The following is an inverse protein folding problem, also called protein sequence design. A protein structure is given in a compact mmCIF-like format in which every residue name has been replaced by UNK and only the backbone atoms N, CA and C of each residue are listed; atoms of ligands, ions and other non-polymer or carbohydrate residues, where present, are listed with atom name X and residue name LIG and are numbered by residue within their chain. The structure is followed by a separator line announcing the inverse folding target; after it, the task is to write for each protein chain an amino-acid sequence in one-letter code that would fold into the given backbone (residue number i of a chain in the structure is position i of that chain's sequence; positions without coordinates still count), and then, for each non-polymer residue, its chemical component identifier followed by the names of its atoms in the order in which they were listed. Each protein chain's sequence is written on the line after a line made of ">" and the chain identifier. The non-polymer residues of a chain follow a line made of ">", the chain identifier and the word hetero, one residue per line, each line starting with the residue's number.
data_IF_202999609377
#
_entry.id   IF_202999609377
#
_cell.length_a   1.000
_cell.length_b   1.000
_cell.length_c   1.000
_cell.angle_alpha   90.00
_cell.angle_beta   90.00
_cell.angle_gamma   90.00
#
_symmetry.space_group_name_H-M   'P 1'
#
loop_
_entity.id
_entity.type
_entity.pdbx_description
1 polymer ?
#
# COMPACT_ATOMS: atom_id res chain seq x y z
N UNK A 1 4.54 14.67 -11.52
CA UNK A 1 5.13 14.72 -10.32
C UNK A 1 5.59 15.78 -9.46
N UNK A 2 5.96 16.81 -10.03
CA UNK A 2 6.54 18.51 -9.57
C UNK A 2 4.98 18.77 -8.84
N UNK A 3 3.97 18.99 -9.65
CA UNK A 3 2.41 19.38 -8.62
C UNK A 3 2.14 18.92 -7.85
N UNK A 4 2.50 17.66 -8.08
CA UNK A 4 2.10 16.28 -6.90
C UNK A 4 2.54 16.78 -5.78
N UNK A 5 4.03 17.17 -5.79
CA UNK A 5 5.12 17.97 -4.66
C UNK A 5 4.33 18.71 -4.17
N UNK A 6 3.89 20.10 -4.72
CA UNK A 6 3.67 21.23 -4.29
C UNK A 6 2.61 21.25 -3.97
N UNK A 7 1.41 19.89 -4.30
CA UNK A 7 0.15 20.16 -3.28
C UNK A 7 0.24 19.02 -2.23
N UNK A 8 1.65 17.87 -1.96
CA UNK A 8 2.21 17.10 -0.74
C UNK A 8 1.35 18.25 0.88
N UNK A 9 1.06 17.26 1.58
CA UNK A 9 1.04 17.98 2.87
C UNK A 9 2.22 18.16 3.76
N UNK A 10 2.22 18.85 5.03
CA UNK A 10 3.45 19.01 5.25
C UNK A 10 3.86 18.14 6.21
N UNK A 11 3.35 17.31 7.00
CA UNK A 11 3.52 15.41 7.24
C UNK A 11 3.43 14.79 6.06
N UNK A 12 4.06 15.27 5.01
CA UNK A 12 4.27 13.82 3.74
C UNK A 12 5.55 14.11 3.33
N UNK A 13 5.89 12.88 3.78
CA UNK A 13 7.56 12.70 3.16
C UNK A 13 7.34 12.03 1.45
N UNK A 14 6.60 10.97 1.85
CA UNK A 14 6.70 10.26 0.44
C UNK A 14 5.22 10.51 -0.82
N UNK A 15 5.72 10.37 -1.71
CA UNK A 15 5.17 10.02 -2.71
C UNK A 15 4.37 8.91 -3.10
N UNK A 16 3.25 8.70 -2.95
CA UNK A 16 1.85 7.40 -2.73
C UNK A 16 1.80 6.72 -4.12
N UNK A 17 1.60 5.74 -4.88
CA UNK A 17 0.97 5.31 -5.88
C UNK A 17 0.76 4.25 -6.23
N UNK A 18 -0.14 3.81 -6.59
CA UNK A 18 -0.42 2.60 -7.12
C UNK A 18 -0.34 2.08 -8.75
N UNK A 19 0.00 0.97 -8.79
CA UNK A 19 -0.06 0.46 -9.93
C UNK A 19 -1.07 -0.52 -10.76
N UNK A 20 -1.86 -0.65 -11.27
CA UNK A 20 -3.01 -2.01 -12.10
C UNK A 20 -3.24 -1.92 -13.70
N UNK A 21 -4.17 -2.18 -13.85
CA UNK A 21 -4.74 -2.99 -15.00
C UNK A 21 -5.74 -1.43 -15.89
N UNK A 22 -6.13 -0.56 -15.21
CA UNK A 22 -7.31 0.20 -15.37
C UNK A 22 -7.25 1.50 -14.39
N UNK A 23 -7.96 2.56 -14.43
CA UNK A 23 -8.33 3.92 -13.67
C UNK A 23 -9.40 2.67 -12.55
N UNK A 24 -10.85 2.08 -13.17
CA UNK A 24 -11.45 1.99 -12.53
C UNK A 24 -10.58 0.97 -11.20
N UNK A 25 -9.80 -0.15 -11.31
CA UNK A 25 -9.00 -1.00 -10.83
C UNK A 25 -8.47 -0.62 -9.71
N UNK A 26 -7.69 0.17 -9.70
CA UNK A 26 -6.61 0.67 -9.01
C UNK A 26 -7.69 2.12 -8.22
N UNK A 27 -8.21 3.06 -8.25
CA UNK A 27 -9.60 3.62 -7.84
C UNK A 27 -9.99 2.86 -6.63
N UNK A 28 -10.78 1.96 -6.94
CA UNK A 28 -11.66 1.12 -6.53
C UNK A 28 -10.70 0.17 -5.71
N UNK A 29 -9.78 0.35 -5.49
CA UNK A 29 -8.48 -0.64 -5.04
C UNK A 29 -8.78 -0.51 -3.48
N UNK A 30 -9.25 -1.79 -2.30
CA UNK A 30 -8.84 -1.10 -0.89
C UNK A 30 -7.26 -0.68 -0.59
N UNK A 31 -6.84 -0.71 -1.07
CA UNK A 31 -5.20 0.19 -0.60
C UNK A 31 -4.97 1.77 -0.53
N UNK A 32 -5.88 2.11 -1.58
CA UNK A 32 -6.74 3.77 -1.56
C UNK A 32 -7.38 4.47 -0.22
N UNK A 33 -8.38 3.56 -0.26
CA UNK A 33 -8.95 4.14 0.77
C UNK A 33 -8.79 4.75 1.92
N UNK A 34 -7.29 4.15 2.86
CA UNK A 34 -6.83 4.83 4.09
C UNK A 34 -6.24 6.03 3.61
N UNK A 35 -5.12 5.87 2.43
CA UNK A 35 -4.58 6.80 1.57
C UNK A 35 -5.45 8.02 1.68
N UNK A 36 -6.69 8.13 1.00
CA UNK A 36 -7.35 9.05 0.53
C UNK A 36 -8.57 9.40 2.02
N UNK A 37 -9.14 8.87 2.65
CA UNK A 37 -9.41 9.30 3.65
C UNK A 37 -8.75 10.32 4.39
N UNK A 38 -7.56 10.10 5.01
CA UNK A 38 -6.12 11.28 5.49
C UNK A 38 -5.85 12.02 4.50
N UNK A 39 -6.96 11.99 3.02
CA UNK A 39 -6.24 13.28 2.33
C UNK A 39 -4.48 12.99 1.51
N UNK A 40 -4.04 12.45 1.50
CA UNK A 40 -2.84 11.98 0.89
C UNK A 40 -3.51 11.70 -0.65
N UNK A 41 -2.62 12.71 -1.87
CA UNK A 41 -3.07 11.92 -2.99
C UNK A 41 -2.24 10.83 -3.18
N UNK A 42 -2.81 10.33 -4.27
CA UNK A 42 -1.79 8.42 -4.50
C UNK A 42 -2.22 8.81 -6.52
N UNK A 43 -0.87 8.46 -6.94
CA UNK A 43 -0.37 8.60 -7.97
C UNK A 43 -0.91 7.27 -8.69
N UNK A 44 -1.85 7.08 -10.12
CA UNK A 44 -2.55 5.97 -10.50
C UNK A 44 -1.52 5.64 -11.72
N UNK A 45 -0.93 4.40 -11.60
CA UNK A 45 0.11 3.97 -13.00
C UNK A 45 -0.74 3.19 -13.92
N UNK A 46 -1.36 2.87 -14.69
CA UNK A 46 -2.35 1.80 -15.69
C UNK A 46 -1.77 1.57 -16.26
N UNK A 47 -0.46 1.64 -17.11
CA UNK A 47 0.49 0.72 -18.03
C UNK A 47 1.61 0.25 -17.73
N UNK A 48 1.35 -0.66 -18.45
CA UNK A 48 2.75 -1.99 -17.97
C UNK A 48 4.38 -1.88 -18.04
N UNK A 49 4.00 -0.39 -18.65
CA UNK A 49 5.83 0.43 -18.32
C UNK A 49 6.06 1.20 -16.81
N UNK A 50 4.93 1.65 -16.62
CA UNK A 50 4.91 2.04 -15.33
C UNK A 50 5.50 1.83 -14.24
N UNK A 51 4.85 -0.05 -13.95
CA UNK A 51 5.72 -0.83 -13.08
C UNK A 51 7.07 -0.79 -13.35
N UNK A 52 7.78 -0.90 -14.27
CA UNK A 52 9.27 -0.67 -14.85
C UNK A 52 10.18 0.52 -14.31
N UNK A 53 9.15 1.92 -14.87
CA UNK A 53 9.47 2.77 -14.41
C UNK A 53 9.47 2.99 -13.21
N UNK A 54 8.55 2.64 -12.25
CA UNK A 54 8.91 2.92 -10.61
C UNK A 54 10.01 1.90 -9.88
N UNK A 55 10.47 1.07 -10.48
CA UNK A 55 11.40 0.19 -9.95
C UNK A 55 12.61 0.55 -10.23
N UNK A 56 12.89 1.75 -11.21
CA UNK A 56 14.24 2.99 -11.49
C UNK A 56 13.73 4.07 -10.63
N UNK A 57 12.68 4.62 -10.58
CA UNK A 57 12.33 5.79 -10.05
C UNK A 57 12.16 5.81 -8.53
N UNK A 58 13.07 6.18 -7.70
CA UNK A 58 12.84 5.58 -6.75
C UNK A 58 12.71 7.22 -5.54
N UNK A 59 13.48 7.64 -6.21
CA UNK A 59 13.14 9.22 -5.67
C UNK A 59 13.02 10.44 -6.89
N UNK A 60 11.89 11.70 -6.30
CA UNK A 60 11.90 12.25 -6.84
C UNK A 60 11.71 13.62 -6.39
N UNK A 61 12.90 14.70 -6.15
CA UNK A 61 13.23 16.11 -5.72
C UNK A 61 13.13 15.47 -4.20
N UNK A 62 14.15 14.29 -3.92
CA UNK A 62 14.20 14.36 -2.41
C UNK A 62 13.22 13.77 -1.81
N UNK A 63 12.28 12.96 -2.41
CA UNK A 63 10.86 12.38 -1.49
C UNK A 63 10.56 10.94 -2.64
N UNK A 64 10.54 10.26 -1.60
CA UNK A 64 10.74 8.62 -2.32
C UNK A 64 9.09 8.45 -2.51
N UNK A 65 9.41 7.42 -3.84
CA UNK A 65 7.99 6.62 -4.15
C UNK A 65 7.62 5.81 -3.49
N UNK A 66 7.00 5.33 -2.92
CA UNK A 66 5.99 4.27 -2.33
C UNK A 66 4.79 3.77 -2.64
N UNK A 67 4.94 2.29 -2.76
CA UNK A 67 3.67 1.65 -3.14
C UNK A 67 2.66 1.40 -2.04
N UNK A 68 1.17 1.72 -2.43
CA UNK A 68 0.52 1.37 -1.67
C UNK A 68 0.23 -0.24 -1.49
N UNK A 69 0.39 -0.67 -2.26
CA UNK A 69 0.46 -2.22 -2.35
C UNK A 69 1.14 -3.04 -1.96
N UNK A 70 2.32 -2.83 -1.57
CA UNK A 70 3.37 -3.15 -1.08
C UNK A 70 3.33 -3.00 0.48
N UNK A 71 4.22 -4.25 1.47
CA UNK A 71 4.73 -3.89 3.02
C UNK A 71 5.52 -2.91 2.74
N UNK A 72 5.37 -2.07 4.32
CA UNK A 72 5.94 -1.34 4.80
C UNK A 72 5.56 0.09 4.19
N UNK A 73 3.92 0.26 4.19
CA UNK A 73 3.58 1.92 3.35
C UNK A 73 3.03 1.81 5.13
N UNK A 74 3.86 3.52 5.32
CA UNK A 74 4.00 3.80 6.59
C UNK A 74 3.45 5.32 6.35
N UNK A 75 1.89 5.33 6.61
CA UNK A 75 1.25 6.56 7.07
C UNK A 75 1.49 7.48 7.95
N UNK A 76 2.09 9.36 7.83
CA UNK A 76 1.29 9.92 9.02
C UNK A 76 0.58 9.71 9.91
N UNK A 77 0.81 9.62 10.92
CA UNK A 77 -0.61 8.89 11.86
C UNK A 77 -0.33 9.95 13.32
N UNK A 78 -1.22 10.36 14.01
CA UNK A 78 -1.11 10.73 15.08
C UNK A 78 -0.92 10.01 16.31
N UNK A 79 -0.21 10.38 17.70
CA UNK A 79 -0.26 9.57 18.88
C UNK A 79 -0.97 8.72 19.64
N UNK A 80 -2.44 9.07 19.16
CA UNK A 80 -3.58 8.40 19.45
C UNK A 80 -3.64 7.62 18.60
N UNK A 81 -3.98 7.23 17.51
CA UNK A 81 -4.06 6.29 15.99
C UNK A 81 -3.05 5.40 16.25
N UNK A 82 -1.48 5.72 16.81
CA UNK A 82 -0.29 4.65 16.75
C UNK A 82 -0.86 3.85 18.16
N UNK A 83 -1.69 4.00 19.88
CA UNK A 83 -1.87 3.67 20.55
C UNK A 83 -2.76 2.93 20.25
N UNK A 84 -4.11 3.37 19.67
CA UNK A 84 -5.02 2.14 19.01
C UNK A 84 -4.85 1.19 17.86
N UNK A 85 -3.87 0.85 17.38
CA UNK A 85 -2.72 0.17 16.24
C UNK A 85 -2.23 -0.83 17.32
N UNK A 86 -1.62 -0.29 18.10
CA UNK A 86 -0.84 -1.35 19.02
C UNK A 86 -1.93 -2.02 20.04
N UNK A 87 -3.12 -1.22 20.55
CA UNK A 87 -3.59 -1.97 21.25
C UNK A 87 -4.72 -3.31 20.19
N UNK A 88 -5.49 -2.69 19.10
CA UNK A 88 -5.74 -3.54 18.47
C UNK A 88 -4.45 -4.38 18.06
N UNK A 89 -3.36 -4.39 17.58
CA UNK A 89 -2.62 -5.47 17.04
C UNK A 89 -3.03 -6.39 18.25
N UNK A 90 -2.41 -6.02 19.51
CA UNK A 90 -2.54 -7.04 20.31
C UNK A 90 -3.49 -7.69 20.92
N UNK A 91 -4.98 -6.97 20.92
CA UNK A 91 -6.04 -7.74 20.51
C UNK A 91 -6.60 -8.60 19.79
N UNK A 92 -6.26 -8.34 18.62
CA UNK A 92 -6.23 -9.58 17.39
C UNK A 92 -5.24 -10.61 17.10
N UNK A 93 -3.76 -10.32 17.71
CA UNK A 93 -2.73 -11.54 17.68
C UNK A 93 -2.96 -12.67 17.38
N UNK A 94 -4.03 -12.93 18.30
CA UNK A 94 -4.67 -14.53 18.51
C UNK A 94 -5.50 -14.77 17.44
N UNK A 95 -6.58 -13.74 17.21
CA UNK A 95 -7.30 -13.84 15.51
C UNK A 95 -6.24 -14.13 14.37
N UNK A 96 -5.04 -13.36 14.46
CA UNK A 96 -3.89 -13.54 13.59
C UNK A 96 -3.18 -14.74 13.46
N UNK A 97 -3.02 -15.21 14.06
CA UNK A 97 -2.15 -16.52 14.43
C UNK A 97 -3.36 -18.15 14.08
N UNK A 98 -4.82 -17.81 14.58
CA UNK A 98 -5.63 -18.52 13.64
C UNK A 98 -5.94 -18.85 12.46
N UNK A 99 -5.62 -17.01 11.87
CA UNK A 99 -5.63 -17.01 10.71
C UNK A 99 -4.98 -17.50 9.89
N UNK A 100 -3.42 -17.71 10.14
CA UNK A 100 -2.38 -17.87 9.60
C UNK A 100 -1.96 -19.51 9.58
N UNK A 101 -2.61 -20.14 10.64
CA UNK A 101 -2.51 -21.87 10.41
C UNK A 101 -3.94 -22.19 9.46
N UNK A 102 -5.22 -21.49 9.44
CA UNK A 102 -6.26 -21.83 8.54
C UNK A 102 -5.65 -21.48 7.21
N UNK A 103 -5.21 -20.72 6.85
CA UNK A 103 -4.21 -19.92 5.58
C UNK A 103 -2.50 -20.71 5.47
N UNK A 104 -2.45 -21.90 5.88
CA UNK A 104 -1.06 -22.60 5.98
C UNK A 104 -0.56 -22.64 4.59
N UNK A 105 0.64 -22.25 4.30
CA UNK A 105 1.39 -22.57 2.91
C UNK A 105 0.66 -21.38 1.91
N UNK A 106 -0.24 -21.25 1.58
CA UNK A 106 -1.46 -19.77 1.42
C UNK A 106 -0.49 -18.30 1.52
N UNK A 107 -0.72 -18.24 2.78
CA UNK A 107 0.44 -16.52 3.03
C UNK A 107 1.31 -16.58 3.77
N UNK A 108 2.33 -16.05 3.83
CA UNK A 108 3.43 -15.70 4.42
C UNK A 108 3.05 -15.57 5.93
N UNK A 109 2.40 -14.35 5.86
CA UNK A 109 2.20 -13.99 7.48
C UNK A 109 0.68 -12.96 7.59
N UNK A 110 -0.01 -13.10 8.41
CA UNK A 110 -1.40 -12.56 8.93
C UNK A 110 -0.89 -11.51 9.98
N UNK A 111 -1.21 -9.94 9.65
CA UNK A 111 -0.93 -9.10 10.23
C UNK A 111 -2.43 -7.76 10.42
N UNK A 112 -2.27 -7.26 11.73
CA UNK A 112 -3.36 -6.39 11.54
C UNK A 112 -3.31 -4.77 10.58
N UNK A 113 -3.81 -3.88 9.83
CA UNK A 113 -3.47 -3.42 8.98
C UNK A 113 -3.64 -2.14 9.23
N UNK A 114 -3.55 -0.89 9.44
CA UNK A 114 -3.78 0.22 9.67
C UNK A 114 -4.39 1.22 7.86
N UNK A 115 -4.42 0.48 6.97
CA UNK A 115 -3.77 1.31 5.59
C UNK A 115 -5.60 0.99 5.02
N UNK A 116 -6.91 0.11 5.83
CA UNK A 116 -7.96 -0.49 5.60
C UNK A 116 -9.32 0.58 6.06
N UNK A 117 -10.08 0.37 5.57
CA UNK A 117 -11.12 1.68 6.25
C UNK A 117 -12.39 1.00 5.76
N UNK A 118 -12.82 0.40 4.92
CA UNK A 118 -13.99 0.00 4.72
C UNK A 118 -13.45 -1.92 4.43
N UNK A 119 -13.00 -2.07 3.88
CA UNK A 119 -12.54 -3.46 3.40
C UNK A 119 -11.83 -4.19 4.53
N UNK A 120 -12.43 -5.55 4.87
CA UNK A 120 -12.10 -6.22 6.11
C UNK A 120 -10.65 -6.90 5.80
N UNK A 121 -10.38 -7.21 5.08
CA UNK A 121 -8.61 -7.76 4.83
C UNK A 121 -8.21 -7.10 2.87
N UNK A 122 -6.54 -7.48 2.99
CA UNK A 122 -6.32 -7.29 1.61
C UNK A 122 -5.23 -8.23 1.66
N UNK A 123 -4.61 -8.44 0.53
CA UNK A 123 -3.11 -9.14 0.65
C UNK A 123 -2.34 -8.20 0.31
N UNK A 124 -1.12 -7.99 0.48
CA UNK A 124 -0.05 -6.96 0.57
C UNK A 124 0.90 -8.02 -0.01
N UNK A 125 1.79 -7.30 -1.01
CA UNK A 125 3.08 -8.20 -1.19
C UNK A 125 4.30 -7.53 -0.65
N UNK A 126 5.70 -8.26 -0.36
CA UNK A 126 6.25 -7.97 0.16
C UNK A 126 7.35 -6.69 -0.51
N UNK A 127 8.03 -5.74 0.27
CA UNK A 127 8.65 -4.74 0.01
C UNK A 127 9.42 -4.80 -1.17
N UNK A 128 10.29 -5.56 -1.29
CA UNK A 128 11.42 -5.93 -2.58
C UNK A 128 10.73 -7.20 -3.44
N UNK A 129 9.55 -7.46 -3.10
CA UNK A 129 9.27 -8.63 -4.62
C UNK A 129 8.04 -7.78 -5.38
N UNK A 130 7.64 -8.27 -6.79
CA UNK A 130 7.03 -8.22 -7.49
C UNK A 130 5.63 -8.01 -7.08
N UNK A 131 5.07 -6.60 -7.25
CA UNK A 131 3.88 -6.33 -7.15
C UNK A 131 2.52 -7.65 -7.48
N UNK A 132 1.34 -7.22 -7.35
CA UNK A 132 0.27 -8.34 -7.85
C UNK A 132 0.23 -8.06 -9.50
N UNK A 133 0.39 -6.66 -9.93
CA UNK A 133 0.33 -5.88 -11.65
C UNK A 133 1.34 -6.94 -12.08
N UNK A 134 2.88 -6.50 -11.91
CA UNK A 134 3.73 -7.34 -12.13
C UNK A 134 3.86 -8.74 -12.36
N UNK A 135 3.59 -9.29 -11.71
CA UNK A 135 3.39 -11.08 -11.37
C UNK A 135 2.55 -10.57 -12.99
N UNK A 136 1.41 -10.09 -13.09
CA UNK A 136 0.45 -10.35 -14.26
C UNK A 136 1.13 -9.74 -15.04
N UNK A 137 1.84 -8.83 -15.50
CA UNK A 137 2.53 -8.32 -16.89
C UNK A 137 3.47 -9.80 -16.80
N UNK A 138 4.23 -10.37 -16.75
CA UNK A 138 5.08 -10.96 -16.22
C UNK A 138 4.50 -12.66 -16.88
N UNK A 139 3.53 -13.04 -16.26
CA UNK A 139 2.78 -14.17 -16.71
C UNK A 139 1.81 -14.17 -18.14
N UNK A 140 1.64 -12.70 -18.96
CA UNK A 140 1.16 -12.75 -19.98
C UNK A 140 2.08 -12.48 -21.09
N UNK A 141 3.49 -12.27 -20.83
CA UNK A 141 4.56 -12.33 -21.65
C UNK A 141 5.17 -13.55 -22.19
#
# INVERSE_FOLDING_TARGET
>A
LKDYVTRMKENQTDIYYITGASYEEVAASPFVERVKSRGFEVVYMTEPIDEYCVQQLKEYDGKKLVSITKEGLELPEDEAEKKKFEEDKAKYENLCKVMKDILDKKVEKVVVSNRLTTSPCCIVTGQYGWSANMERIMKAQ
#
